data_IF_692251538606
#
_entry.id   IF_692251538606
#
_cell.length_a   1.000
_cell.length_b   1.000
_cell.length_c   1.000
_cell.angle_alpha   90.00
_cell.angle_beta   90.00
_cell.angle_gamma   90.00
#
_symmetry.space_group_name_H-M   'P 1'
#
loop_
_entity.id
_entity.type
_entity.pdbx_description
1 polymer ?
#
# COMPACT_ATOMS: atom_id res chain seq x y z
N UNK A 1 13.12 -21.36 25.84
CA UNK A 1 13.80 -19.77 25.65
C UNK A 1 13.76 -20.16 23.82
N UNK A 2 12.97 -19.85 23.32
CA UNK A 2 13.17 -19.77 21.85
C UNK A 2 12.56 -18.46 21.30
N UNK A 3 13.27 -17.62 20.10
CA UNK A 3 12.95 -16.78 19.46
C UNK A 3 11.91 -15.59 19.41
N UNK A 4 12.26 -15.08 20.21
CA UNK A 4 12.01 -13.22 19.64
C UNK A 4 12.44 -13.03 18.34
N UNK A 5 11.48 -13.60 17.72
CA UNK A 5 11.44 -12.87 16.20
C UNK A 5 11.86 -11.83 15.96
N UNK A 6 13.29 -11.28 15.72
CA UNK A 6 14.08 -10.07 15.55
C UNK A 6 13.42 -9.13 14.59
N UNK A 7 12.35 -9.22 13.46
CA UNK A 7 11.56 -8.49 13.02
C UNK A 7 10.60 -7.90 13.69
N UNK A 8 9.83 -8.30 14.73
CA UNK A 8 8.79 -7.98 15.54
C UNK A 8 9.12 -6.98 16.81
N UNK A 9 10.44 -7.34 17.00
CA UNK A 9 11.55 -6.53 17.93
C UNK A 9 11.84 -5.02 17.49
N UNK A 10 12.01 -4.98 16.08
CA UNK A 10 12.51 -3.89 15.16
C UNK A 10 11.00 -3.14 14.85
N UNK A 11 9.94 -3.89 14.41
CA UNK A 11 8.86 -3.52 13.50
C UNK A 11 7.92 -2.77 14.80
N UNK A 12 7.12 -3.23 15.68
CA UNK A 12 6.35 -3.31 16.59
C UNK A 12 6.93 -2.77 18.75
N UNK A 13 8.21 -3.10 18.49
CA UNK A 13 8.66 -2.67 19.83
C UNK A 13 9.09 -1.17 20.16
N UNK A 14 8.13 -0.38 21.27
CA UNK A 14 8.69 0.71 21.47
C UNK A 14 9.77 1.29 21.75
N UNK A 15 10.68 0.47 21.63
CA UNK A 15 11.87 1.13 21.00
C UNK A 15 12.36 1.51 19.54
N UNK A 16 11.64 1.00 19.09
CA UNK A 16 11.37 1.91 17.64
C UNK A 16 10.96 2.83 17.30
N UNK A 17 10.33 3.39 17.90
CA UNK A 17 9.16 4.71 18.04
C UNK A 17 10.30 5.63 18.76
N UNK A 18 10.60 5.24 19.89
CA UNK A 18 12.00 5.95 20.32
C UNK A 18 12.43 6.40 19.51
N UNK A 19 13.01 4.81 18.48
CA UNK A 19 14.41 5.81 17.65
C UNK A 19 13.73 6.30 16.15
N UNK A 20 12.47 6.84 15.51
CA UNK A 20 12.25 7.15 15.32
C UNK A 20 12.08 8.60 15.27
N UNK A 21 12.10 8.75 16.41
CA UNK A 21 11.74 10.79 17.20
C UNK A 21 13.16 10.77 17.58
N UNK A 22 14.23 9.81 17.62
CA UNK A 22 15.53 10.15 17.84
C UNK A 22 16.21 11.24 17.13
N UNK A 23 16.37 12.56 17.20
CA UNK A 23 16.92 13.91 16.29
C UNK A 23 18.72 13.84 16.26
N UNK A 24 19.23 12.61 16.73
CA UNK A 24 20.31 12.24 16.92
C UNK A 24 20.65 11.29 15.90
N UNK A 25 19.77 10.40 15.08
CA UNK A 25 20.20 9.44 14.10
C UNK A 25 19.67 10.43 12.72
N UNK A 26 20.60 9.98 11.78
CA UNK A 26 20.19 10.33 10.60
C UNK A 26 18.98 9.90 9.74
N UNK A 27 18.43 10.99 9.00
CA UNK A 27 16.93 10.81 8.63
C UNK A 27 16.75 9.19 7.94
N UNK A 28 17.68 8.63 7.24
CA UNK A 28 17.26 7.17 6.71
C UNK A 28 17.00 6.32 7.52
N UNK A 29 18.15 6.67 8.48
CA UNK A 29 17.93 4.90 9.59
C UNK A 29 16.62 5.57 10.57
N UNK A 30 16.01 6.54 10.63
CA UNK A 30 14.67 7.15 11.30
C UNK A 30 13.65 6.62 10.73
N UNK A 31 13.43 6.65 9.17
CA UNK A 31 12.48 5.93 8.33
C UNK A 31 12.45 4.78 7.93
N UNK A 32 14.01 4.08 8.21
CA UNK A 32 13.93 2.67 7.59
C UNK A 32 14.23 2.36 6.55
N UNK A 33 14.90 3.31 5.72
CA UNK A 33 15.78 3.29 4.51
C UNK A 33 17.28 3.45 4.32
N UNK A 34 17.34 2.68 3.05
CA UNK A 34 18.97 2.66 3.02
C UNK A 34 19.48 4.32 2.26
N UNK A 35 20.55 4.35 2.91
CA UNK A 35 21.48 5.73 2.85
C UNK A 35 21.27 6.02 1.62
N UNK A 36 21.66 5.36 0.39
CA UNK A 36 21.89 5.95 -1.06
C UNK A 36 20.38 6.24 -1.24
N UNK A 37 19.30 5.21 -1.35
CA UNK A 37 17.92 5.90 -1.86
C UNK A 37 17.69 6.77 -1.19
N UNK A 38 17.56 7.23 0.09
CA UNK A 38 17.22 8.16 1.09
C UNK A 38 18.28 9.58 -0.05
N UNK A 39 19.52 9.44 -0.29
CA UNK A 39 20.13 10.41 -0.43
C UNK A 39 19.23 11.13 -1.95
N UNK A 40 19.24 10.38 -2.62
CA UNK A 40 18.96 10.25 -4.06
C UNK A 40 17.53 11.44 -4.28
N UNK A 41 16.25 10.86 -3.19
CA UNK A 41 15.23 11.51 -2.64
C UNK A 41 15.07 12.98 -2.14
N UNK A 42 16.46 12.82 -1.29
CA UNK A 42 16.75 14.15 -0.65
C UNK A 42 17.30 15.48 -1.48
N UNK A 43 18.05 14.89 -2.97
CA UNK A 43 18.72 15.15 -3.26
C UNK A 43 17.43 16.06 -4.57
N UNK A 44 16.47 15.08 -4.57
CA UNK A 44 15.80 15.96 -5.54
C UNK A 44 14.58 16.82 -5.22
N UNK A 45 13.81 16.48 -3.97
CA UNK A 45 12.40 16.97 -3.34
C UNK A 45 12.80 17.64 -1.82
N UNK A 46 14.44 17.64 -1.64
CA UNK A 46 14.88 18.23 -0.04
C UNK A 46 14.29 17.23 0.71
N UNK A 47 15.14 17.59 1.86
CA UNK A 47 15.06 16.78 3.31
C UNK A 47 14.08 16.62 3.97
N UNK A 48 12.95 17.49 4.14
CA UNK A 48 11.91 17.35 4.55
C UNK A 48 10.77 16.61 3.84
N UNK A 49 10.70 16.53 2.74
CA UNK A 49 9.34 15.83 1.74
C UNK A 49 10.08 14.59 1.25
N UNK A 50 11.53 14.09 1.09
CA UNK A 50 11.90 12.98 2.08
C UNK A 50 11.54 12.28 2.97
N UNK A 51 11.86 12.88 3.68
CA UNK A 51 11.09 11.76 4.79
C UNK A 51 9.99 12.12 5.34
N UNK A 52 8.82 12.92 4.93
CA UNK A 52 7.65 12.10 4.53
C UNK A 52 7.30 11.32 3.36
N UNK A 53 7.83 11.46 2.63
CA UNK A 53 7.44 10.61 1.16
C UNK A 53 7.99 8.86 1.85
N UNK A 54 8.98 9.29 2.55
CA UNK A 54 9.38 7.59 3.28
C UNK A 54 8.62 7.47 4.25
N UNK A 55 8.08 8.09 5.41
CA UNK A 55 6.98 7.70 5.96
C UNK A 55 5.57 7.20 5.54
N UNK A 56 5.07 7.75 4.64
CA UNK A 56 3.91 7.23 3.24
C UNK A 56 4.41 5.76 3.39
N UNK A 57 5.73 5.43 2.41
CA UNK A 57 6.14 4.73 1.81
C UNK A 57 6.10 3.14 2.97
N UNK A 58 6.39 3.68 4.10
CA UNK A 58 6.31 2.41 5.26
C UNK A 58 5.26 2.64 5.78
N UNK A 59 3.84 3.22 5.42
CA UNK A 59 2.62 2.42 5.50
C UNK A 59 1.93 1.42 4.96
N UNK A 60 0.83 0.32 5.41
CA UNK A 60 0.72 -0.72 4.77
C UNK A 60 0.43 -0.47 3.37
N UNK A 61 0.58 -0.87 2.46
CA UNK A 61 -0.48 -0.80 0.83
C UNK A 61 -1.63 -0.94 0.33
N UNK A 62 -2.20 -0.20 0.16
CA UNK A 62 -3.79 -0.33 -0.27
C UNK A 62 -3.69 -0.69 -1.73
N UNK A 63 -5.00 -1.68 -1.64
CA UNK A 63 -4.99 -2.64 -3.18
C UNK A 63 -5.90 -2.12 -3.94
N UNK A 64 -5.19 -1.79 -4.92
CA UNK A 64 -6.00 -0.90 -5.71
C UNK A 64 -6.52 -2.31 -6.95
N UNK A 65 -7.81 -2.23 -7.68
CA UNK A 65 -8.25 -3.08 -8.84
C UNK A 65 -8.49 -2.74 -10.07
N UNK A 66 -8.18 -2.50 -11.24
CA UNK A 66 -8.17 -2.87 -12.44
C UNK A 66 -9.68 -3.07 -13.03
N UNK A 67 -10.57 -2.32 -13.29
CA UNK A 67 -11.58 -2.89 -13.92
C UNK A 67 -11.30 -3.50 -15.51
N UNK A 68 -11.62 -4.35 -16.40
CA UNK A 68 -11.65 -4.19 -17.76
C UNK A 68 -12.84 -4.04 -18.47
N UNK A 69 -12.61 -2.75 -18.40
CA UNK A 69 -13.80 -1.91 -19.90
C UNK A 69 -14.15 -2.36 -20.86
N UNK A 70 -13.63 -3.48 -21.46
CA UNK A 70 -13.60 -3.80 -22.17
C UNK A 70 -15.16 -4.94 -22.24
N UNK A 71 -15.15 -5.35 -21.12
CA UNK A 71 -16.05 -6.40 -20.78
C UNK A 71 -17.40 -6.00 -19.83
N UNK A 72 -16.76 -5.38 -18.94
CA UNK A 72 -17.52 -4.95 -17.90
C UNK A 72 -17.71 -3.28 -17.32
N UNK A 73 -18.50 -2.47 -17.00
CA UNK A 73 -18.27 -0.66 -16.50
C UNK A 73 -17.83 -0.53 -15.30
N UNK A 74 -16.84 0.03 -14.76
CA UNK A 74 -16.68 -0.01 -13.35
C UNK A 74 -17.86 0.14 -12.35
N UNK A 75 -18.59 0.75 -12.35
CA UNK A 75 -19.90 1.06 -12.42
C UNK A 75 -20.71 -0.17 -11.94
N UNK A 76 -20.73 -1.24 -12.86
CA UNK A 76 -21.46 -2.65 -12.70
C UNK A 76 -20.25 -3.60 -11.65
N UNK A 77 -19.22 -3.52 -11.58
CA UNK A 77 -18.06 -4.14 -11.05
C UNK A 77 -18.55 -3.12 -9.70
N UNK A 78 -18.25 -2.33 -9.33
CA UNK A 78 -18.15 -1.49 -8.34
C UNK A 78 -19.76 -2.38 -7.58
N UNK A 79 -21.02 -1.99 -8.19
CA UNK A 79 -22.42 -2.92 -7.52
C UNK A 79 -22.36 -3.72 -6.83
N UNK A 80 -21.43 -4.44 -8.17
CA UNK A 80 -21.37 -6.34 -7.76
C UNK A 80 -20.68 -6.44 -6.29
N UNK A 81 -19.28 -5.70 -6.49
CA UNK A 81 -18.56 -5.72 -4.69
C UNK A 81 -19.31 -5.55 -3.98
N UNK A 82 -20.10 -3.92 -4.20
CA UNK A 82 -20.69 -3.39 -2.48
C UNK A 82 -22.04 -4.37 -2.45
N UNK A 83 -22.78 -5.33 -3.54
CA UNK A 83 -23.38 -6.46 -2.89
C UNK A 83 -23.13 -7.33 -2.08
N UNK A 84 -22.13 -7.63 -2.70
CA UNK A 84 -21.69 -8.80 -1.67
C UNK A 84 -20.65 -8.70 -0.17
N UNK A 85 -20.89 -6.95 0.23
CA UNK A 85 -19.83 -6.62 1.43
C UNK A 85 -18.84 -6.43 1.07
N UNK A 86 -17.94 -6.76 -0.13
CA UNK A 86 -16.77 -6.13 0.03
C UNK A 86 -16.70 -4.27 0.15
N UNK A 87 -16.00 -4.26 0.89
CA UNK A 87 -15.23 -2.48 1.05
C UNK A 87 -14.61 -1.94 -0.11
N UNK A 88 -15.32 -1.59 -1.14
CA UNK A 88 -14.63 -0.69 -2.14
C UNK A 88 -15.25 0.90 -2.31
N UNK A 89 -14.27 1.79 -3.38
CA UNK A 89 -14.34 3.03 -3.69
C UNK A 89 -14.08 3.08 -5.09
N UNK A 90 -14.49 4.17 -5.51
CA UNK A 90 -14.21 4.65 -7.03
C UNK A 90 -13.10 5.39 -6.69
N UNK A 91 -11.88 5.21 -7.59
CA UNK A 91 -10.81 5.85 -7.47
C UNK A 91 -10.66 7.66 -8.04
N UNK A 92 -10.79 8.60 -7.79
CA UNK A 92 -11.07 9.66 -8.44
C UNK A 92 -10.46 10.37 -9.76
N UNK A 93 -9.23 9.68 -10.00
CA UNK A 93 -8.00 9.47 -10.73
C UNK A 93 -8.45 8.90 -12.28
N UNK A 94 -8.52 7.59 -12.19
CA UNK A 94 -8.89 6.64 -13.17
C UNK A 94 -10.27 6.81 -12.97
N UNK A 95 -10.76 6.24 -14.55
CA UNK A 95 -12.30 5.64 -14.62
C UNK A 95 -12.22 4.38 -14.38
N UNK A 96 -10.86 3.80 -14.36
CA UNK A 96 -10.80 2.21 -14.46
C UNK A 96 -10.70 1.36 -13.14
N UNK A 97 -10.28 2.48 -11.91
CA UNK A 97 -10.09 1.84 -10.72
C UNK A 97 -10.66 2.12 -9.76
N UNK A 98 -10.72 1.03 -9.42
CA UNK A 98 -11.47 0.80 -7.66
C UNK A 98 -10.21 0.44 -6.58
N UNK A 99 -10.86 1.29 -5.49
CA UNK A 99 -9.87 1.15 -4.17
C UNK A 99 -10.63 0.43 -3.48
N UNK A 100 -9.75 -1.08 -2.30
CA UNK A 100 -10.41 -1.60 -1.43
C UNK A 100 -9.82 -1.00 -0.02
N UNK A 101 -10.74 -0.74 0.27
CA UNK A 101 -10.33 -0.27 1.99
C UNK A 101 -9.96 -0.86 2.81
N UNK A 102 -10.06 -2.56 3.16
CA UNK A 102 -9.86 -3.42 3.52
C UNK A 102 -8.93 -4.45 3.03
N UNK A 103 -8.18 -5.32 3.53
CA UNK A 103 -7.47 -6.34 2.70
C UNK A 103 -8.26 -7.63 2.99
N UNK A 104 -8.84 -7.97 1.39
CA UNK A 104 -10.03 -9.09 1.55
C UNK A 104 -9.31 -10.44 0.18
N UNK A 105 -9.32 -11.12 0.75
CA UNK A 105 -8.89 -12.66 -0.47
C UNK A 105 -10.01 -12.59 -1.48
N UNK A 106 -9.42 -11.89 -2.60
CA UNK A 106 -9.78 -11.79 -3.72
C UNK A 106 -9.55 -12.58 -4.45
N UNK A 107 -8.93 -14.14 -4.43
CA UNK A 107 -9.14 -15.09 -4.70
C UNK A 107 -10.14 -15.76 -4.86
N UNK A 108 -11.15 -15.66 -3.98
CA UNK A 108 -12.11 -16.74 -3.89
C UNK A 108 -13.37 -15.85 -4.59
N UNK A 109 -12.85 -14.65 -5.06
CA UNK A 109 -14.13 -14.58 -5.91
C UNK A 109 -14.07 -15.18 -7.23
N UNK A 110 -15.19 -15.76 -7.65
CA UNK A 110 -15.29 -16.73 -8.74
C UNK A 110 -14.65 -15.76 -10.28
N UNK A 111 -15.15 -14.62 -10.63
CA UNK A 111 -14.70 -13.76 -11.33
C UNK A 111 -13.36 -13.36 -11.58
N UNK A 112 -12.56 -13.39 -10.41
CA UNK A 112 -11.21 -13.80 -10.61
C UNK A 112 -10.51 -14.79 -10.77
N UNK A 113 -10.80 -16.26 -10.24
CA UNK A 113 -10.64 -17.68 -10.76
C UNK A 113 -10.57 -17.59 -12.58
N UNK A 114 -11.09 -17.02 -13.21
CA UNK A 114 -11.97 -17.81 -14.53
C UNK A 114 -10.71 -17.26 -15.49
N UNK A 115 -9.77 -16.92 -14.95
CA UNK A 115 -8.18 -16.34 -16.08
C UNK A 115 -8.83 -15.09 -17.12
N UNK A 116 -10.02 -14.84 -16.94
CA UNK A 116 -10.55 -13.67 -18.61
C UNK A 116 -11.13 -12.80 -17.59
N UNK A 117 -11.02 -12.35 -16.20
CA UNK A 117 -11.76 -11.42 -15.11
C UNK A 117 -11.65 -10.56 -15.71
N UNK A 118 -13.36 -9.94 -15.11
CA UNK A 118 -13.23 -8.20 -15.20
C UNK A 118 -12.63 -7.49 -14.14
N UNK A 119 -11.67 -8.05 -13.78
CA UNK A 119 -10.56 -7.29 -12.34
C UNK A 119 -9.07 -7.85 -12.61
N UNK A 120 -8.24 -6.98 -13.03
CA UNK A 120 -7.17 -7.22 -12.55
C UNK A 120 -6.42 -6.60 -11.50
N UNK A 121 -5.95 -7.32 -10.56
CA UNK A 121 -5.42 -6.68 -9.52
C UNK A 121 -3.70 -5.68 -9.61
N UNK A 122 -3.81 -5.22 -9.42
CA UNK A 122 -2.20 -4.12 -9.31
C UNK A 122 -1.87 -3.23 -8.33
N UNK A 123 -0.79 -3.79 -7.49
CA UNK A 123 -0.54 -3.41 -6.35
C UNK A 123 0.72 -1.95 -6.81
N UNK A 124 -0.36 -0.91 -7.18
CA UNK A 124 0.28 0.03 -7.57
C UNK A 124 0.07 1.33 -6.35
N UNK A 125 1.24 1.63 -5.59
CA UNK A 125 0.92 2.81 -4.93
C UNK A 125 1.02 4.56 -6.14
N UNK A 126 -0.13 4.88 -5.97
CA UNK A 126 -0.42 5.97 -7.04
C UNK A 126 0.41 6.97 -6.21
#
# INVERSE_FOLDING_TARGET
MLGVNRMRTFFMGDRWRAQSQNKKLPHHVRCSFPSELFKRMEDNVGTKVAVELCEILNEPAMTFLRVNTSRISRDKVFTFLSSRSVPVEKTQNSQMGLLLTSKQNLLEVPEYKLGNSMLHCSIWAL
#
